data_IF_859373545873
#
_entry.id   IF_859373545873
#
_cell.length_a   1.000
_cell.length_b   1.000
_cell.length_c   1.000
_cell.angle_alpha   90.00
_cell.angle_beta   90.00
_cell.angle_gamma   90.00
#
_symmetry.space_group_name_H-M   'P 1'
#
loop_
_entity.id
_entity.type
_entity.pdbx_description
1 polymer ?
#
# COMPACT_ATOMS: atom_id res chain seq x y z
N UNK A 1 -19.20 24.05 12.43
CA UNK A 1 -20.00 22.80 12.59
C UNK A 1 -20.31 22.98 14.29
N UNK A 2 -21.84 23.31 14.42
CA UNK A 2 -22.16 23.51 15.84
C UNK A 2 -22.74 21.81 15.86
N UNK A 3 -22.19 20.92 17.08
CA UNK A 3 -23.18 19.53 17.13
C UNK A 3 -24.14 20.20 18.06
N UNK A 4 -25.18 19.57 17.98
CA UNK A 4 -26.77 20.33 18.92
C UNK A 4 -26.60 19.64 20.12
N UNK A 5 -27.63 20.05 21.04
CA UNK A 5 -27.44 19.71 22.23
C UNK A 5 -27.34 18.14 22.48
N UNK A 6 -26.26 17.53 23.44
CA UNK A 6 -26.08 16.35 23.31
C UNK A 6 -27.11 15.80 24.59
N UNK A 7 -28.01 14.63 24.02
CA UNK A 7 -28.69 14.14 25.32
C UNK A 7 -27.71 13.28 26.28
N UNK A 8 -28.44 13.28 27.54
CA UNK A 8 -27.81 12.60 28.48
C UNK A 8 -27.69 11.23 28.36
N UNK A 9 -26.55 10.98 28.51
CA UNK A 9 -26.45 9.43 28.17
C UNK A 9 -25.26 8.82 29.70
N UNK A 10 -25.36 7.14 30.07
CA UNK A 10 -24.79 6.81 30.85
C UNK A 10 -23.06 6.71 30.73
N UNK A 11 -22.53 7.25 32.14
CA UNK A 11 -20.80 7.13 31.28
C UNK A 11 -20.40 6.25 31.94
N UNK A 12 -20.54 5.58 32.78
CA UNK A 12 -20.02 4.32 33.43
C UNK A 12 -19.75 3.02 32.33
N UNK A 13 -20.57 3.35 31.26
CA UNK A 13 -20.84 1.95 29.95
C UNK A 13 -19.52 2.21 29.05
N UNK A 14 -18.69 1.12 28.99
CA UNK A 14 -18.01 1.41 27.88
C UNK A 14 -18.39 0.16 27.04
N UNK A 15 -17.92 0.36 25.01
CA UNK A 15 -17.77 -0.49 24.28
C UNK A 15 -16.81 -0.05 23.34
N UNK A 16 -16.09 -1.34 22.96
CA UNK A 16 -15.01 -1.10 22.47
C UNK A 16 -14.78 -0.63 21.13
N UNK A 17 -15.92 -0.29 20.49
CA UNK A 17 -15.90 1.22 19.47
C UNK A 17 -16.54 2.14 19.81
N UNK A 18 -16.19 2.85 21.24
CA UNK A 18 -17.12 3.75 22.06
C UNK A 18 -18.13 3.82 22.19
N UNK A 19 -18.97 4.82 22.59
CA UNK A 19 -20.53 5.08 22.71
C UNK A 19 -21.02 6.45 22.54
N UNK A 20 -21.70 7.35 23.03
CA UNK A 20 -22.31 8.35 22.58
C UNK A 20 -21.29 9.62 23.05
N UNK A 21 -21.03 10.09 21.63
CA UNK A 21 -20.36 11.52 20.94
C UNK A 21 -19.18 11.00 21.56
N UNK A 22 -18.54 10.12 20.99
CA UNK A 22 -17.31 9.85 21.29
C UNK A 22 -16.22 10.68 20.96
N UNK A 23 -15.65 11.86 21.66
CA UNK A 23 -14.21 12.48 21.26
C UNK A 23 -13.23 12.98 21.87
N UNK A 24 -12.80 11.68 21.99
CA UNK A 24 -11.34 11.66 23.18
C UNK A 24 -10.33 12.49 23.00
N UNK A 25 -9.54 13.41 23.61
CA UNK A 25 -8.55 14.58 23.26
C UNK A 25 -7.91 13.95 22.73
N UNK A 26 -7.19 13.12 22.67
CA UNK A 26 -5.94 11.96 21.81
C UNK A 26 -6.24 11.86 20.62
N UNK A 27 -7.35 11.82 20.04
CA UNK A 27 -8.47 11.38 18.42
C UNK A 27 -6.83 11.07 17.33
N UNK A 28 -6.09 12.74 17.46
CA UNK A 28 -5.18 12.47 16.84
C UNK A 28 -4.26 11.52 16.78
N UNK A 29 -3.46 11.47 17.77
CA UNK A 29 -2.41 10.76 18.18
C UNK A 29 -2.79 9.10 17.68
N UNK A 30 -3.65 8.77 18.50
CA UNK A 30 -4.26 7.57 18.35
C UNK A 30 -4.61 6.99 16.56
N UNK A 31 -5.20 8.27 16.40
CA UNK A 31 -5.50 7.40 14.65
C UNK A 31 -4.09 7.44 13.77
N UNK A 32 -3.15 8.41 14.55
CA UNK A 32 -1.65 8.25 13.22
C UNK A 32 -1.33 6.76 13.96
N UNK A 33 -1.24 6.20 15.00
CA UNK A 33 -0.39 4.86 15.42
C UNK A 33 -1.73 4.27 14.68
N UNK A 34 -2.64 4.41 14.22
CA UNK A 34 -3.74 2.99 13.61
C UNK A 34 -3.06 3.22 12.37
N UNK A 35 -2.70 4.41 11.84
CA UNK A 35 -2.76 4.77 10.78
C UNK A 35 -1.07 3.97 10.24
N UNK A 36 -0.13 4.17 10.95
CA UNK A 36 1.19 3.85 11.02
C UNK A 36 1.24 2.37 10.83
N UNK A 37 0.50 1.52 12.23
CA UNK A 37 0.53 -0.17 12.25
C UNK A 37 -0.22 -0.47 10.58
N UNK A 38 -1.53 0.09 10.34
CA UNK A 38 -2.17 -0.30 8.90
C UNK A 38 -0.87 -0.29 7.98
N UNK A 39 -0.30 1.02 7.79
CA UNK A 39 0.75 1.24 6.53
C UNK A 39 1.85 0.20 6.66
N UNK A 40 2.24 -0.14 7.70
CA UNK A 40 3.59 -1.27 8.37
C UNK A 40 3.03 -2.81 7.41
N UNK A 41 1.75 -2.93 7.99
CA UNK A 41 1.19 -4.27 7.77
C UNK A 41 0.97 -4.26 5.95
N UNK A 42 0.77 -3.54 5.22
CA UNK A 42 0.25 -2.95 3.83
C UNK A 42 1.95 -3.26 3.17
N UNK A 43 2.68 -2.41 3.89
CA UNK A 43 3.95 -2.41 2.83
C UNK A 43 4.46 -4.21 3.26
N UNK A 44 4.50 -4.74 4.40
CA UNK A 44 5.31 -6.34 4.36
C UNK A 44 4.30 -6.90 3.96
N UNK A 45 3.48 -7.23 3.42
CA UNK A 45 2.33 -8.10 2.93
C UNK A 45 2.44 -7.42 1.45
N UNK A 46 2.31 -6.42 0.57
CA UNK A 46 2.93 -5.98 -0.33
C UNK A 46 4.22 -6.49 -0.84
N UNK A 47 5.07 -6.15 -0.15
CA UNK A 47 6.92 -6.76 -0.80
C UNK A 47 6.94 -8.38 -0.64
N UNK A 48 6.40 -8.95 0.63
CA UNK A 48 5.57 -10.03 0.51
C UNK A 48 5.14 -11.53 -0.93
N UNK A 49 4.24 -10.02 -1.14
CA UNK A 49 3.51 -10.92 -2.31
C UNK A 49 4.22 -10.10 -3.77
N UNK A 50 5.10 -8.98 -4.48
CA UNK A 50 5.67 -8.46 -5.24
C UNK A 50 6.68 -9.20 -5.13
N UNK A 51 7.32 -10.23 -4.14
CA UNK A 51 8.68 -11.37 -4.41
C UNK A 51 8.36 -12.24 -4.73
N UNK A 52 7.01 -12.87 -4.73
CA UNK A 52 6.38 -14.09 -4.89
C UNK A 52 5.82 -14.48 -6.08
N UNK A 53 5.84 -13.19 -7.04
CA UNK A 53 4.39 -12.69 -8.07
C UNK A 53 5.16 -13.52 -9.18
N UNK A 54 4.71 -14.19 -9.42
CA UNK A 54 5.37 -15.67 -10.86
C UNK A 54 4.43 -15.02 -11.95
N UNK A 55 5.04 -14.92 -13.09
CA UNK A 55 4.31 -14.64 -14.15
C UNK A 55 4.58 -15.76 -14.88
N UNK A 56 3.83 -16.55 -15.49
CA UNK A 56 3.96 -17.48 -16.69
C UNK A 56 4.20 -17.50 -18.02
N UNK A 57 4.51 -16.16 -18.33
CA UNK A 57 5.20 -15.62 -19.91
C UNK A 57 5.19 -14.65 -19.61
N UNK A 58 6.73 -13.98 -20.63
CA UNK A 58 7.35 -12.41 -20.31
C UNK A 58 6.18 -11.60 -21.12
N UNK A 59 5.51 -10.46 -20.81
CA UNK A 59 4.81 -9.49 -21.87
C UNK A 59 5.10 -9.10 -23.09
N UNK A 60 4.44 -8.96 -23.81
CA UNK A 60 4.78 -8.08 -25.13
C UNK A 60 5.20 -6.93 -25.04
N UNK A 61 5.94 -6.54 -25.75
CA UNK A 61 6.72 -5.40 -25.85
C UNK A 61 5.31 -4.30 -26.30
N UNK A 62 5.04 -2.88 -25.27
CA UNK A 62 4.40 -1.99 -25.36
C UNK A 62 2.49 -2.81 -24.67
N UNK A 63 3.09 -3.35 -23.92
CA UNK A 63 1.52 -4.24 -23.22
C UNK A 63 2.13 -3.27 -21.32
N UNK A 64 0.76 -2.47 -21.10
CA UNK A 64 1.00 -1.68 -19.64
C UNK A 64 0.39 -3.19 -18.39
N UNK A 65 1.23 -2.73 -17.61
CA UNK A 65 0.21 -3.45 -16.32
C UNK A 65 1.33 -2.59 -15.12
N UNK A 66 0.11 -2.78 -13.94
CA UNK A 66 0.61 -1.94 -12.82
C UNK A 66 1.72 -2.76 -12.18
N UNK A 67 1.93 -3.92 -12.29
CA UNK A 67 2.76 -4.85 -11.20
C UNK A 67 4.06 -4.58 -11.90
N UNK A 68 4.07 -4.22 -13.22
CA UNK A 68 5.70 -3.56 -14.04
C UNK A 68 6.37 -2.99 -12.79
N UNK A 69 6.05 -2.26 -12.07
CA UNK A 69 6.61 -1.31 -11.12
C UNK A 69 7.56 -1.91 -10.09
N UNK A 70 6.65 -3.23 -9.90
CA UNK A 70 6.86 -3.36 -7.98
C UNK A 70 6.95 -5.15 -8.53
N UNK A 71 6.85 -6.03 -9.41
CA UNK A 71 6.84 -7.43 -9.26
C UNK A 71 7.99 -7.80 -9.77
N UNK A 72 8.88 -8.45 -9.15
CA UNK A 72 10.29 -9.05 -9.09
C UNK A 72 10.71 -9.36 -10.60
N UNK A 73 9.98 -10.32 -10.49
CA UNK A 73 10.24 -11.08 -12.44
C UNK A 73 10.01 -10.23 -13.34
N UNK A 74 8.87 -8.93 -13.39
CA UNK A 74 8.56 -8.04 -14.26
C UNK A 74 9.99 -6.84 -14.38
N UNK A 75 10.26 -6.66 -13.19
CA UNK A 75 11.67 -5.63 -13.20
C UNK A 75 12.47 -6.38 -13.89
N UNK A 76 13.11 -7.41 -13.56
CA UNK A 76 14.28 -8.38 -14.07
C UNK A 76 14.44 -8.17 -15.41
N UNK A 77 13.36 -8.78 -15.59
CA UNK A 77 12.99 -8.42 -17.31
C UNK A 77 13.08 -7.47 -18.19
N UNK A 78 12.41 -6.33 -17.59
CA UNK A 78 12.99 -5.34 -18.49
C UNK A 78 13.79 -4.74 -18.03
N UNK A 79 15.19 -4.83 -16.80
CA UNK A 79 16.38 -4.58 -16.96
C UNK A 79 17.19 -5.44 -18.03
N UNK A 80 16.98 -6.98 -18.39
CA UNK A 80 17.44 -7.72 -19.08
C UNK A 80 17.33 -6.71 -20.86
N UNK A 81 16.11 -6.48 -21.00
CA UNK A 81 15.63 -6.35 -21.93
C UNK A 81 16.43 -4.89 -22.56
N UNK A 82 16.90 -3.95 -21.84
CA UNK A 82 17.32 -2.46 -21.55
C UNK A 82 19.12 -2.89 -22.14
N UNK A 83 19.58 -3.91 -21.04
CA UNK A 83 21.08 -4.23 -21.19
C UNK A 83 20.97 -4.60 -22.46
N UNK A 84 20.36 -5.69 -23.23
CA UNK A 84 20.63 -6.34 -24.76
C UNK A 84 20.53 -4.95 -25.79
N UNK A 85 19.42 -3.94 -25.19
CA UNK A 85 19.28 -3.09 -26.67
C UNK A 85 20.04 -2.23 -26.36
N UNK A 86 21.42 -2.18 -25.43
CA UNK A 86 22.01 -1.42 -25.20
C UNK A 86 23.57 -2.41 -26.18
N UNK A 87 23.65 -3.34 -26.09
CA UNK A 87 24.82 -4.09 -25.95
C UNK A 87 24.83 -4.33 -27.58
N UNK A 88 23.23 -4.05 -28.26
CA UNK A 88 23.25 -4.14 -29.70
C UNK A 88 23.66 -2.94 -30.39
N UNK A 89 23.28 -1.86 -30.26
CA UNK A 89 23.97 -0.45 -30.31
C UNK A 89 25.29 -0.55 -30.08
N UNK A 90 25.83 -1.06 -28.97
CA UNK A 90 27.47 -0.84 -29.39
C UNK A 90 28.06 -1.66 -30.10
N UNK A 91 27.22 -2.93 -30.38
CA UNK A 91 27.61 -3.48 -31.35
C UNK A 91 27.87 -3.39 -32.91
N UNK A 92 26.68 -2.38 -33.38
CA UNK A 92 26.75 -1.41 -34.08
C UNK A 92 27.30 -0.17 -34.72
N UNK A 93 27.90 0.16 -33.85
CA UNK A 93 28.51 1.28 -33.87
C UNK A 93 30.05 0.53 -34.00
#
# INVERSE_FOLDING_TARGET
>A
MGGGAKIPYPKHVWSPSGGWYAQPANWRANTLIAGVVVAGALAVTWKFSAERETWTRKPEPGEWFPSRHWSRQLVDWDKEDRLKAESSKGAKE
#
